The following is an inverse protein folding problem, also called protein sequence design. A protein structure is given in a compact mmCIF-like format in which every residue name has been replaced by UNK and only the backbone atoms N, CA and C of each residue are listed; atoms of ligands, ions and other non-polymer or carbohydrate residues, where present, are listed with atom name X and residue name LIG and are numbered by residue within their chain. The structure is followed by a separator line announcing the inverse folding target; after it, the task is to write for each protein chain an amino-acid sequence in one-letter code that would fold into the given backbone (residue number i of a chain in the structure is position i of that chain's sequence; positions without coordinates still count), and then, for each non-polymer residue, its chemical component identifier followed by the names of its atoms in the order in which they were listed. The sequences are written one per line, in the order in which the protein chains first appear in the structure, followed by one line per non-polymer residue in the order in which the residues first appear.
data_IF_612267850617
#
_entry.id   IF_612267850617
#
_cell.length_a   1.000
_cell.length_b   1.000
_cell.length_c   1.000
_cell.angle_alpha   90.00
_cell.angle_beta   90.00
_cell.angle_gamma   90.00
#
_symmetry.space_group_name_H-M   'P 1'
#
loop_
_entity.id
_entity.type
_entity.pdbx_description
1 polymer ?
#
# COMPACT_ATOMS: atom_id res chain seq x y z
N UNK A 1 14.17 4.00 -2.38
CA UNK A 1 14.34 5.90 -1.61
C UNK A 1 14.18 5.98 -0.47
N UNK A 2 14.80 6.21 0.59
CA UNK A 2 14.55 6.32 1.86
C UNK A 2 14.09 7.73 2.34
N UNK A 3 12.80 7.84 2.97
CA UNK A 3 12.39 9.26 3.34
C UNK A 3 12.07 9.33 4.68
N UNK A 4 13.00 9.15 5.89
CA UNK A 4 12.88 9.25 7.03
C UNK A 4 11.69 9.90 8.06
N UNK A 5 11.38 11.19 7.34
CA UNK A 5 10.68 12.29 7.83
C UNK A 5 9.14 11.51 7.58
N UNK A 6 8.85 10.72 6.50
CA UNK A 6 7.57 10.32 6.19
C UNK A 6 7.46 8.93 5.49
N UNK A 7 7.83 8.15 6.48
CA UNK A 7 7.91 6.47 6.42
C UNK A 7 8.35 6.43 7.96
N UNK A 8 7.52 5.90 8.74
CA UNK A 8 8.04 4.88 9.78
C UNK A 8 8.76 4.50 10.38
N UNK A 9 9.19 3.78 9.40
CA UNK A 9 10.15 2.53 9.50
C UNK A 9 11.95 2.96 9.28
N UNK A 10 11.76 4.05 8.44
CA UNK A 10 13.19 4.36 7.41
C UNK A 10 12.83 5.88 9.20
N UNK A 11 12.10 6.06 9.27
CA UNK A 11 12.33 7.07 10.78
C UNK A 11 12.99 6.13 11.85
N UNK A 12 12.32 4.82 12.50
CA UNK A 12 12.82 4.53 13.49
C UNK A 12 14.43 4.08 12.93
N UNK A 13 14.67 3.83 11.94
CA UNK A 13 16.03 3.32 11.47
C UNK A 13 16.77 4.94 12.06
N UNK A 14 16.47 6.01 11.11
CA UNK A 14 17.15 7.01 11.33
C UNK A 14 17.83 7.54 12.43
N UNK A 15 16.36 7.35 13.49
CA UNK A 15 16.60 8.00 15.24
C UNK A 15 17.46 7.07 15.65
N UNK A 16 17.62 5.48 15.21
CA UNK A 16 18.54 4.59 16.05
C UNK A 16 20.07 4.68 15.58
N UNK A 17 20.09 5.35 14.47
CA UNK A 17 21.56 5.42 14.01
C UNK A 17 21.97 7.17 14.28
N UNK A 18 21.24 8.06 15.05
CA UNK A 18 21.42 9.62 14.66
C UNK A 18 21.49 10.08 13.43
N UNK A 19 21.04 10.03 12.48
CA UNK A 19 20.93 10.46 11.25
C UNK A 19 19.93 11.31 11.26
N UNK A 20 20.23 12.56 10.71
CA UNK A 20 19.10 13.36 10.43
C UNK A 20 17.80 13.71 9.68
N UNK A 21 16.65 13.68 10.24
CA UNK A 21 15.48 14.01 9.49
C UNK A 21 15.16 15.09 9.09
N UNK A 22 15.03 15.00 7.90
CA UNK A 22 14.44 16.64 7.13
C UNK A 22 13.11 16.59 6.72
N UNK A 23 11.99 17.32 7.08
CA UNK A 23 10.65 16.99 7.14
C UNK A 23 10.89 17.46 5.72
N UNK A 24 9.89 17.50 4.47
CA UNK A 24 9.55 17.33 2.74
C UNK A 24 7.98 17.82 2.91
N UNK A 25 7.48 18.06 3.75
CA UNK A 25 6.15 18.48 3.89
C UNK A 25 5.77 19.76 4.87
N UNK A 26 5.31 20.84 4.22
CA UNK A 26 5.59 22.24 4.93
C UNK A 26 4.96 22.47 6.00
N UNK A 27 5.31 22.36 7.21
CA UNK A 27 4.69 22.98 8.59
C UNK A 27 3.81 21.37 9.51
N UNK A 28 5.17 20.33 8.78
CA UNK A 28 4.95 19.21 9.45
C UNK A 28 6.09 19.00 10.88
N UNK A 29 5.38 18.67 12.08
CA UNK A 29 6.38 18.11 12.53
C UNK A 29 6.84 16.82 12.84
N UNK A 30 8.42 16.51 13.05
CA UNK A 30 8.61 15.13 12.78
C UNK A 30 10.21 15.21 14.05
N UNK A 31 10.22 15.60 14.91
CA UNK A 31 10.51 15.79 15.97
C UNK A 31 10.42 14.59 16.90
N UNK A 32 9.21 14.13 16.98
CA UNK A 32 9.30 12.51 17.79
C UNK A 32 8.92 11.49 16.67
N UNK A 33 7.93 11.97 16.28
CA UNK A 33 7.31 10.31 15.24
C UNK A 33 7.48 10.95 13.73
N UNK A 34 7.59 9.92 12.50
CA UNK A 34 7.11 10.21 11.08
C UNK A 34 6.17 10.88 11.03
N UNK A 35 6.10 11.64 9.79
CA UNK A 35 4.29 12.52 9.44
C UNK A 35 3.96 11.63 8.18
N UNK A 36 3.17 10.37 7.95
CA UNK A 36 2.63 9.52 7.21
C UNK A 36 1.95 10.02 6.22
N UNK A 37 1.40 10.94 6.78
CA UNK A 37 -0.07 11.65 5.89
C UNK A 37 1.14 12.20 4.39
N UNK A 38 0.22 11.63 3.08
CA UNK A 38 0.32 11.63 1.90
C UNK A 38 -0.14 13.09 1.45
N UNK A 39 -0.23 14.15 2.56
CA UNK A 39 -0.74 15.62 1.74
C UNK A 39 -0.48 16.63 2.40
N UNK A 40 -0.21 17.84 1.27
CA UNK A 40 0.16 19.31 2.27
C UNK A 40 1.34 19.65 0.83
N UNK A 41 1.88 20.45 1.27
CA UNK A 41 2.68 21.16 0.39
C UNK A 41 4.22 20.15 0.83
N UNK A 42 4.91 20.22 -0.86
CA UNK A 42 6.40 20.05 -0.59
C UNK A 42 7.20 21.58 -0.41
N UNK A 43 8.38 20.70 0.61
CA UNK A 43 9.59 21.71 1.10
C UNK A 43 10.29 20.68 0.80
N UNK A 44 12.05 21.73 1.15
CA UNK A 44 13.11 21.26 1.00
C UNK A 44 13.64 20.21 -0.21
N UNK A 45 13.07 19.91 -1.47
CA UNK A 45 13.10 19.50 -2.29
C UNK A 45 13.02 20.24 -3.77
N UNK A 46 14.60 20.66 -4.31
CA UNK A 46 15.58 20.25 -3.20
C UNK A 46 16.00 21.28 -1.58
N UNK A 47 16.41 21.25 -1.24
CA UNK A 47 17.00 22.05 0.52
C UNK A 47 17.80 23.39 -0.35
N UNK A 48 17.27 24.12 0.14
CA UNK A 48 18.18 25.73 -0.29
C UNK A 48 19.43 25.91 -0.11
N UNK A 49 19.90 24.62 1.34
CA UNK A 49 21.60 24.57 1.74
C UNK A 49 22.47 23.72 1.05
N UNK A 50 22.14 22.74 -0.13
CA UNK A 50 22.69 21.80 -0.43
C UNK A 50 22.53 22.00 -1.71
N UNK A 51 23.57 22.32 -2.67
CA UNK A 51 23.24 22.13 -4.33
C UNK A 51 22.51 20.94 -4.63
N UNK A 52 21.66 21.70 -5.49
CA UNK A 52 20.66 20.35 -6.37
C UNK A 52 21.52 19.40 -6.97
N UNK A 53 20.99 18.09 -6.79
CA UNK A 53 21.95 17.34 -8.08
C UNK A 53 21.50 16.83 -8.93
N UNK A 54 20.18 17.47 -9.51
CA UNK A 54 19.37 17.84 -10.79
C UNK A 54 18.79 18.97 -10.90
N UNK A 55 18.13 19.66 -11.71
CA UNK A 55 17.35 20.50 -12.55
C UNK A 55 15.66 20.57 -11.63
N UNK A 56 15.02 19.51 -11.68
CA UNK A 56 14.02 18.93 -11.05
C UNK A 56 13.88 19.47 -9.57
N UNK A 57 12.73 20.43 -9.53
CA UNK A 57 12.30 21.05 -8.09
C UNK A 57 10.80 20.69 -7.57
N UNK A 58 10.75 20.45 -6.40
CA UNK A 58 9.43 19.94 -6.03
C UNK A 58 8.91 20.74 -5.14
N UNK A 59 9.44 21.96 -4.85
CA UNK A 59 9.22 22.70 -3.50
C UNK A 59 7.92 23.47 -4.04
N UNK A 60 6.93 23.98 -3.23
CA UNK A 60 6.02 24.59 -3.70
C UNK A 60 4.67 23.82 -4.23
N UNK A 61 4.74 22.61 -4.57
CA UNK A 61 3.92 21.50 -5.40
C UNK A 61 3.50 20.57 -3.87
N UNK A 62 1.94 20.38 -4.36
CA UNK A 62 1.49 19.84 -3.59
C UNK A 62 1.90 18.02 -3.75
N UNK A 63 1.80 17.32 -2.97
CA UNK A 63 2.23 16.02 -2.93
C UNK A 63 1.81 15.32 -4.22
N UNK A 64 0.61 15.22 -4.94
CA UNK A 64 -0.03 14.88 -5.80
C UNK A 64 0.67 15.08 -7.90
N UNK A 65 1.07 16.57 -7.20
CA UNK A 65 1.59 17.26 -8.16
C UNK A 65 2.71 16.86 -8.44
N UNK A 66 4.02 17.01 -7.29
CA UNK A 66 5.20 16.17 -6.79
C UNK A 66 5.49 14.77 -7.69
N UNK A 67 4.70 14.02 -7.21
CA UNK A 67 4.38 12.60 -7.42
C UNK A 67 4.08 12.65 -9.35
N UNK A 68 3.69 13.26 -9.45
CA UNK A 68 3.47 13.49 -11.30
C UNK A 68 4.86 14.11 -11.55
N UNK A 69 5.27 15.47 -11.07
CA UNK A 69 6.31 15.57 -11.72
C UNK A 69 7.35 14.94 -12.04
N UNK A 70 8.02 14.06 -11.00
CA UNK A 70 8.80 12.83 -10.51
C UNK A 70 8.49 12.07 -11.71
N UNK A 71 7.63 11.60 -11.56
CA UNK A 71 7.06 10.45 -13.05
C UNK A 71 7.66 10.92 -14.19
N UNK A 72 7.11 12.05 -14.62
CA UNK A 72 7.31 12.72 -16.00
C UNK A 72 8.95 12.77 -15.89
N UNK A 73 9.57 13.20 -15.21
CA UNK A 73 10.96 13.67 -14.75
C UNK A 73 11.68 12.61 -15.02
N UNK A 74 11.51 11.58 -14.93
CA UNK A 74 12.44 9.95 -14.65
C UNK A 74 12.06 9.29 -15.82
N UNK A 75 11.05 9.41 -16.42
CA UNK A 75 10.36 8.88 -18.04
C UNK A 75 11.41 10.01 -18.95
N UNK A 76 11.57 11.13 -19.20
CA UNK A 76 11.97 12.05 -19.56
C UNK A 76 13.77 11.93 -19.82
N UNK A 77 14.20 11.61 -18.65
CA UNK A 77 15.45 11.38 -18.50
C UNK A 77 16.00 10.16 -18.26
N UNK A 78 15.16 9.04 -18.70
CA UNK A 78 15.48 7.85 -19.10
C UNK A 78 16.51 7.04 -17.42
N UNK A 79 15.81 7.73 -16.73
CA UNK A 79 16.17 7.06 -15.06
C UNK A 79 15.55 5.83 -14.81
N UNK A 80 14.66 5.35 -15.50
CA UNK A 80 13.38 4.15 -15.22
C UNK A 80 12.44 4.42 -15.73
N UNK A 81 11.60 3.29 -15.39
CA UNK A 81 9.53 3.39 -15.90
C UNK A 81 9.08 3.37 -14.65
N UNK A 82 8.11 4.07 -15.24
CA UNK A 82 6.76 3.80 -14.34
C UNK A 82 5.91 2.68 -14.60
N UNK A 83 5.71 2.09 -13.60
CA UNK A 83 5.11 0.40 -13.23
C UNK A 83 3.62 1.05 -12.97
N UNK A 84 2.62 0.00 -13.00
CA UNK A 84 1.39 -0.18 -11.96
C UNK A 84 1.72 -1.43 -11.64
N UNK A 85 1.52 -1.43 -9.85
CA UNK A 85 1.49 -2.74 -9.60
C UNK A 85 0.37 -2.73 -8.89
N UNK A 86 -0.70 -4.18 -9.11
CA UNK A 86 -1.91 -4.32 -9.03
C UNK A 86 -1.92 -5.31 -7.36
N UNK A 87 -2.73 -4.37 -6.55
CA UNK A 87 -2.92 -5.41 -5.50
C UNK A 87 -4.37 -5.91 -5.57
N UNK A 88 -4.28 -6.76 -5.46
CA UNK A 88 -5.72 -7.64 -5.06
C UNK A 88 -5.65 -8.33 -4.17
N UNK A 89 -6.89 -8.68 -3.69
CA UNK A 89 -7.43 -9.04 -2.28
C UNK A 89 -7.45 -10.79 -2.62
N UNK A 90 -6.61 -11.63 -2.17
CA UNK A 90 -6.82 -13.05 -2.37
C UNK A 90 -8.63 -13.54 -2.27
N UNK A 91 -8.86 -14.57 -3.29
CA UNK A 91 -10.05 -14.66 -3.07
C UNK A 91 -9.81 -16.09 -2.19
N UNK A 92 -11.31 -16.10 -1.67
CA UNK A 92 -11.47 -16.62 -0.77
C UNK A 92 -12.43 -18.04 -0.81
N UNK A 93 -12.11 -19.32 -1.74
CA UNK A 93 -13.26 -20.42 -2.01
C UNK A 93 -14.19 -20.50 -1.20
N UNK A 94 -13.70 -21.18 0.06
CA UNK A 94 -14.75 -21.22 1.37
C UNK A 94 -15.47 -20.21 1.61
N UNK A 95 -15.77 -18.91 1.35
CA UNK A 95 -16.57 -18.24 1.26
C UNK A 95 -17.67 -18.45 0.87
N UNK A 96 -18.70 -18.39 1.71
CA UNK A 96 -20.33 -19.03 1.43
C UNK A 96 -21.20 -17.81 0.81
N UNK A 97 -21.22 -17.62 -0.20
CA UNK A 97 -21.80 -16.88 -0.97
C UNK A 97 -23.24 -18.20 -1.98
N UNK A 98 -24.24 -16.94 -2.30
CA UNK A 98 -25.18 -17.64 -3.30
C UNK A 98 -24.21 -18.07 -4.54
N UNK A 99 -23.68 -17.36 -5.05
CA UNK A 99 -22.74 -17.79 -6.17
C UNK A 99 -21.04 -18.14 -5.92
N UNK A 100 -20.83 -19.35 -6.14
CA UNK A 100 -19.43 -19.50 -5.51
C UNK A 100 -19.49 -21.18 -5.60
N UNK A 101 -18.23 -21.17 -5.63
CA UNK A 101 -17.33 -22.66 -5.55
C UNK A 101 -17.20 -23.55 -3.96
N UNK A 102 -18.44 -24.02 -3.67
CA UNK A 102 -18.42 -24.36 -2.11
C UNK A 102 -17.62 -25.64 -2.13
N UNK A 103 -16.85 -26.01 -1.05
CA UNK A 103 -15.29 -27.21 -0.72
C UNK A 103 -16.34 -28.07 0.08
N UNK A 104 -16.44 -29.42 -0.83
CA UNK A 104 -17.41 -30.07 -0.45
C UNK A 104 -16.86 -30.59 0.92
N UNK A 105 -16.61 -29.88 1.75
CA UNK A 105 -16.06 -30.30 3.46
C UNK A 105 -16.92 -29.46 4.40
N UNK A 106 -16.96 -30.31 5.42
CA UNK A 106 -17.62 -30.53 6.70
C UNK A 106 -17.00 -30.70 7.48
N UNK A 107 -17.41 -30.12 9.00
CA UNK A 107 -16.46 -30.30 10.26
C UNK A 107 -17.38 -31.24 11.17
N UNK A 108 -16.79 -32.03 11.50
CA UNK A 108 -17.37 -33.15 12.67
C UNK A 108 -17.66 -32.15 14.06
N UNK A 109 -18.58 -33.25 14.87
CA UNK A 109 -18.40 -32.56 16.15
C UNK A 109 -16.98 -32.54 17.10
N UNK A 110 -15.99 -33.20 16.25
CA UNK A 110 -14.74 -32.80 17.14
C UNK A 110 -14.04 -31.58 16.52
N UNK A 111 -14.46 -30.91 15.52
CA UNK A 111 -14.14 -29.93 14.87
C UNK A 111 -13.30 -30.58 13.78
N UNK A 112 -13.08 -31.69 13.33
CA UNK A 112 -12.73 -32.44 12.51
C UNK A 112 -12.80 -32.06 11.04
N UNK A 113 -11.94 -31.48 9.78
CA UNK A 113 -12.84 -31.93 8.92
C UNK A 113 -13.17 -33.07 8.06
N UNK A 114 -14.01 -32.95 7.33
CA UNK A 114 -14.69 -34.46 6.38
C UNK A 114 -14.89 -34.23 5.47
N UNK A 115 -14.48 -34.65 4.31
CA UNK A 115 -15.09 -34.90 3.36
C UNK A 115 -16.22 -35.55 2.68
N UNK A 116 -17.00 -34.36 2.24
CA UNK A 116 -18.68 -34.76 1.69
C UNK A 116 -18.28 -36.52 0.72
N UNK A 117 -19.36 -37.43 1.03
CA UNK A 117 -19.10 -38.92 0.24
C UNK A 117 -19.43 -38.55 -1.19
N UNK A 118 -18.83 -39.12 -2.05
CA UNK A 118 -18.57 -38.96 -3.44
C UNK A 118 -20.15 -38.94 -4.65
N UNK A 119 -21.10 -39.86 -3.61
CA UNK A 119 -23.15 -39.97 -3.91
C UNK A 119 -23.61 -38.19 -3.70
N UNK A 120 -22.75 -37.46 -2.60
CA UNK A 120 -23.60 -36.34 -2.24
C UNK A 120 -22.78 -34.76 -3.19
N UNK A 121 -22.24 -35.39 -3.77
CA UNK A 121 -21.52 -34.55 -5.38
C UNK A 121 -22.65 -34.54 -6.74
N UNK A 122 -22.85 -33.42 -7.49
CA UNK A 122 -22.48 -32.15 -6.72
C UNK A 122 -22.98 -31.19 -5.64
N UNK A 123 -22.60 -30.76 -4.63
CA UNK A 123 -22.86 -30.12 -3.74
C UNK A 123 -24.01 -29.16 -4.24
N UNK A 124 -25.24 -29.02 -4.26
CA UNK A 124 -26.07 -28.19 -4.39
C UNK A 124 -26.46 -27.21 -3.33
N UNK A 125 -26.29 -26.13 -4.25
CA UNK A 125 -27.22 -24.82 -3.18
C UNK A 125 -28.61 -25.02 -2.06
N UNK A 126 -29.11 -24.89 -1.52
CA UNK A 126 -30.80 -24.82 -0.78
C UNK A 126 -31.35 -23.64 -1.79
N UNK A 127 -32.60 -24.54 -2.09
CA UNK A 127 -33.17 -22.93 -3.03
C UNK A 127 -33.76 -21.60 -2.17
N UNK A 128 -33.80 -20.44 -2.05
CA UNK A 128 -34.18 -20.14 -1.12
C UNK A 128 -34.83 -18.43 -2.15
N UNK A 129 -35.86 -17.85 -1.36
CA UNK A 129 -36.72 -17.57 -2.60
C UNK A 129 -35.85 -15.94 -2.30
N UNK A 130 -35.01 -15.68 -0.96
CA UNK A 130 -34.70 -14.31 -0.20
C UNK A 130 -33.11 -14.54 -0.07
N UNK A 131 -32.36 -13.72 -0.59
CA UNK A 131 -30.92 -13.65 0.74
C UNK A 131 -30.96 -12.52 1.53
N UNK A 132 -31.02 -12.23 2.45
CA UNK A 132 -31.15 -11.50 3.96
C UNK A 132 -29.56 -11.02 3.94
#
# INVERSE_FOLDING_TARGET
MAVPAHDSRDYAFAKHFNLPVVPLIEGCDVSEESFDAKEGIVCNSPRPDVAPYCDLSLNGLTVKEAIAATKKYVAEHKLGRVKVNYRLRDAIFSRQRYWGEPFPVYYDADGMPQMLPVDKLPLELPEVDKFL
#
